data_IF_553179440002
#
_entry.id   IF_553179440002
#
_cell.length_a   1.000
_cell.length_b   1.000
_cell.length_c   1.000
_cell.angle_alpha   90.00
_cell.angle_beta   90.00
_cell.angle_gamma   90.00
#
_symmetry.space_group_name_H-M   'P 1'
#
loop_
_entity.id
_entity.type
_entity.pdbx_description
1 polymer ?
#
# COMPACT_ATOMS: atom_id res chain seq x y z
N UNK A 1 -10.86 -22.15 -10.34
CA UNK A 1 -9.84 -22.46 -10.40
C UNK A 1 -10.06 -22.97 -12.22
N UNK A 2 -9.20 -22.05 -12.96
CA UNK A 2 -9.01 -22.75 -14.43
C UNK A 2 -8.03 -22.08 -14.95
N UNK A 3 -6.65 -22.61 -14.72
CA UNK A 3 -5.58 -22.87 -14.79
C UNK A 3 -5.61 -22.91 -17.21
N UNK A 4 -5.05 -21.77 -17.69
CA UNK A 4 -4.80 -22.25 -19.30
C UNK A 4 -5.55 -21.54 -20.09
N UNK A 5 -6.43 -20.41 -19.32
CA UNK A 5 -7.64 -19.50 -20.32
C UNK A 5 -6.76 -17.86 -20.58
N UNK A 6 -6.30 -17.41 -21.72
CA UNK A 6 -5.60 -15.82 -22.03
C UNK A 6 -7.15 -15.28 -21.36
N UNK A 7 -6.61 -14.07 -20.35
CA UNK A 7 -7.28 -12.90 -19.35
C UNK A 7 -7.14 -12.04 -20.55
N UNK A 8 -8.29 -11.61 -21.49
CA UNK A 8 -7.86 -10.33 -22.30
C UNK A 8 -8.82 -9.76 -21.72
N UNK A 9 -7.85 -8.14 -21.18
CA UNK A 9 -8.42 -6.99 -20.48
C UNK A 9 -7.92 -5.68 -21.79
N UNK A 10 -8.75 -4.89 -21.54
CA UNK A 10 -8.36 -3.24 -22.53
C UNK A 10 -8.20 -2.58 -21.41
N UNK A 11 -6.99 -1.71 -21.43
CA UNK A 11 -6.31 -0.92 -20.40
C UNK A 11 -7.09 0.62 -21.13
N UNK A 12 -7.90 1.36 -20.07
CA UNK A 12 -8.71 2.24 -20.95
C UNK A 12 -7.80 3.69 -20.36
N UNK A 13 -7.56 4.08 -21.25
CA UNK A 13 -6.67 5.88 -21.33
C UNK A 13 -5.25 5.60 -20.94
N UNK A 14 -4.24 5.39 -21.08
CA UNK A 14 -2.95 5.55 -20.28
C UNK A 14 -2.46 6.53 -20.10
N UNK A 15 -2.97 7.78 -20.13
CA UNK A 15 -2.61 9.03 -19.72
C UNK A 15 -3.46 9.22 -18.82
N UNK A 16 -4.66 8.54 -18.21
CA UNK A 16 -5.40 9.13 -16.60
C UNK A 16 -4.64 8.02 -15.88
N UNK A 17 -4.19 7.18 -16.43
CA UNK A 17 -3.86 6.20 -15.46
C UNK A 17 -2.13 6.67 -15.11
N UNK A 18 -1.27 6.99 -16.34
CA UNK A 18 -0.33 7.84 -15.75
C UNK A 18 0.01 9.57 -14.73
N UNK A 19 -1.34 9.95 -15.06
CA UNK A 19 -1.48 10.99 -13.59
C UNK A 19 -1.91 10.85 -12.36
N UNK A 20 -2.79 9.61 -12.51
CA UNK A 20 -3.28 9.08 -11.21
C UNK A 20 -1.98 8.63 -10.57
N UNK A 21 -1.72 7.33 -11.00
CA UNK A 21 -0.36 7.00 -11.09
C UNK A 21 0.63 7.84 -10.21
N UNK A 22 0.76 8.77 -10.76
CA UNK A 22 1.84 10.32 -10.61
C UNK A 22 2.00 10.94 -9.37
N UNK A 23 0.46 10.83 -9.28
CA UNK A 23 0.01 11.70 -8.16
C UNK A 23 -0.28 10.50 -6.76
N UNK A 24 -0.46 9.55 -6.91
CA UNK A 24 -0.23 8.58 -6.10
C UNK A 24 1.30 8.33 -5.61
N UNK A 25 2.04 8.14 -6.37
CA UNK A 25 3.41 8.19 -6.18
C UNK A 25 4.33 9.44 -5.48
N UNK A 26 3.58 10.36 -6.09
CA UNK A 26 4.21 11.64 -4.94
C UNK A 26 3.33 11.25 -2.87
N UNK A 27 2.41 11.24 -2.90
CA UNK A 27 1.47 10.52 -2.04
C UNK A 27 2.67 9.73 -1.45
N UNK A 28 3.28 8.15 -1.45
CA UNK A 28 3.60 6.99 -1.06
C UNK A 28 5.13 8.06 -0.94
N UNK A 29 5.46 8.71 -1.86
CA UNK A 29 6.96 9.15 -1.40
C UNK A 29 7.17 10.11 -0.25
N UNK A 30 5.48 10.81 0.08
CA UNK A 30 5.56 11.94 1.18
C UNK A 30 4.71 11.14 2.51
N UNK A 31 3.81 10.64 2.55
CA UNK A 31 3.31 9.77 3.60
C UNK A 31 3.47 8.18 3.43
N UNK A 32 3.88 7.61 2.29
CA UNK A 32 3.55 6.39 2.33
C UNK A 32 2.85 5.44 2.24
N UNK A 33 1.42 6.49 1.54
CA UNK A 33 0.17 5.81 1.34
C UNK A 33 -0.71 6.55 0.07
N UNK A 34 -1.77 6.14 -0.14
CA UNK A 34 -2.05 6.24 -1.30
C UNK A 34 -2.35 5.76 -2.61
N UNK A 35 -1.27 5.73 -2.94
CA UNK A 35 -0.64 5.19 -4.64
C UNK A 35 -1.54 3.61 -5.13
N UNK A 36 -1.79 2.67 -3.79
CA UNK A 36 -1.99 1.80 -4.10
C UNK A 36 -3.82 1.81 -4.35
N UNK A 37 -4.39 2.30 -3.50
CA UNK A 37 -5.41 2.82 -3.13
C UNK A 37 -6.41 3.71 -4.86
N UNK A 38 -5.58 4.53 -5.03
CA UNK A 38 -5.62 5.10 -6.43
C UNK A 38 -5.41 4.49 -7.55
N UNK A 39 -4.34 3.47 -7.51
CA UNK A 39 -3.80 2.32 -8.52
C UNK A 39 -5.16 1.54 -8.58
N UNK A 40 -5.53 0.86 -7.45
CA UNK A 40 -6.70 -0.37 -7.04
C UNK A 40 -8.32 0.58 -7.73
N UNK A 41 -8.27 1.51 -7.35
CA UNK A 41 -9.75 2.53 -7.87
C UNK A 41 -9.50 2.01 -9.72
N UNK A 42 -8.32 2.95 -10.18
CA UNK A 42 -8.25 3.31 -11.25
C UNK A 42 -8.44 1.70 -12.03
N UNK A 43 -7.85 0.46 -11.90
CA UNK A 43 -7.96 -0.83 -12.16
C UNK A 43 -9.27 -1.54 -12.44
N UNK A 44 -9.87 -1.34 -11.26
CA UNK A 44 -11.30 -2.32 -10.77
C UNK A 44 -12.39 -1.23 -11.45
N UNK A 45 -13.12 -0.14 -10.77
CA UNK A 45 -13.74 0.61 -10.90
C UNK A 45 -13.71 1.86 -12.25
N UNK A 46 -12.44 2.03 -13.10
CA UNK A 46 -12.60 2.57 -14.10
C UNK A 46 -12.19 1.77 -15.50
N UNK A 47 -11.54 1.22 -15.46
CA UNK A 47 -10.62 0.25 -16.61
C UNK A 47 -11.43 -1.62 -16.28
N UNK A 48 -12.26 -1.57 -15.37
CA UNK A 48 -12.87 -2.84 -15.23
C UNK A 48 -11.89 -4.29 -15.65
N UNK A 49 -10.92 -4.30 -14.98
CA UNK A 49 -9.60 -5.31 -15.17
C UNK A 49 -10.09 -5.97 -14.33
N UNK A 50 -9.94 -7.90 -14.27
CA UNK A 50 -9.82 -8.39 -13.42
C UNK A 50 -9.46 -8.46 -12.35
N UNK A 51 -10.34 -8.50 -11.20
CA UNK A 51 -9.32 -8.40 -9.68
C UNK A 51 -8.21 -8.29 -9.74
N UNK A 52 -7.93 -10.10 -10.44
CA UNK A 52 -6.75 -10.69 -9.68
C UNK A 52 -5.27 -9.82 -10.35
N UNK A 53 -5.58 -9.22 -11.33
CA UNK A 53 -4.77 -8.59 -12.51
C UNK A 53 -4.63 -7.11 -11.97
N UNK A 54 -5.54 -6.78 -11.58
CA UNK A 54 -5.57 -5.17 -11.05
C UNK A 54 -4.61 -5.03 -9.63
N UNK A 55 -5.24 -6.16 -9.01
CA UNK A 55 -4.37 -6.23 -7.61
C UNK A 55 -2.99 -6.87 -7.73
N UNK A 56 -2.62 -7.24 -8.48
CA UNK A 56 -1.47 -7.66 -8.52
C UNK A 56 -0.12 -6.63 -9.30
N UNK A 57 -0.42 -6.21 -10.45
CA UNK A 57 -0.25 -4.14 -10.42
C UNK A 57 -0.31 -3.86 -10.09
N UNK A 58 -1.22 -3.31 -9.06
CA UNK A 58 -1.44 -2.03 -8.15
C UNK A 58 -0.18 -2.50 -6.48
N UNK A 59 -0.25 -3.72 -6.56
CA UNK A 59 0.84 -4.53 -5.16
C UNK A 59 2.33 -4.15 -6.20
N UNK A 60 2.33 -4.56 -7.39
CA UNK A 60 3.54 -4.30 -7.70
C UNK A 60 4.16 -3.27 -8.44
N UNK A 61 3.28 -2.33 -8.47
CA UNK A 61 3.58 -0.76 -8.88
C UNK A 61 3.89 0.04 -7.32
N UNK A 62 3.30 -0.14 -6.24
CA UNK A 62 3.77 0.08 -5.34
C UNK A 62 4.93 -0.52 -4.50
N UNK A 63 4.85 -1.27 -4.51
CA UNK A 63 6.50 -2.20 -3.84
C UNK A 63 7.34 -1.51 -5.05
N UNK A 64 7.90 -0.95 -5.85
CA UNK A 64 8.55 -0.24 -6.67
C UNK A 64 8.86 0.83 -6.41
N UNK A 65 7.81 1.46 -6.44
CA UNK A 65 8.00 3.06 -5.71
C UNK A 65 8.01 3.11 -4.62
N UNK A 66 7.58 2.42 -3.42
CA UNK A 66 8.18 2.28 -2.71
C UNK A 66 9.74 1.78 -2.01
N UNK A 67 10.52 1.10 -2.75
CA UNK A 67 11.89 0.93 -3.12
C UNK A 67 12.36 1.68 -3.40
N UNK A 68 12.19 2.65 -4.29
CA UNK A 68 12.61 3.81 -5.00
C UNK A 68 12.62 5.07 -4.08
N UNK A 69 11.55 5.00 -3.22
CA UNK A 69 11.42 6.17 -2.53
C UNK A 69 12.48 5.90 -1.24
N UNK A 70 12.52 4.62 -0.73
CA UNK A 70 13.15 4.26 0.53
C UNK A 70 14.88 4.21 0.20
N UNK A 71 14.98 3.93 -0.57
CA UNK A 71 16.35 3.76 -1.27
C UNK A 71 16.71 5.40 -1.52
N UNK A 72 16.11 6.72 -2.10
CA UNK A 72 15.83 7.89 -1.97
C UNK A 72 16.39 8.47 -0.66
N UNK A 73 15.85 8.25 0.62
CA UNK A 73 15.88 8.28 1.82
C UNK A 73 17.14 7.90 2.41
N UNK A 74 17.42 6.43 2.14
CA UNK A 74 18.68 5.89 2.93
C UNK A 74 20.16 6.37 1.90
N UNK A 75 19.94 7.00 0.78
CA UNK A 75 20.87 7.63 0.40
C UNK A 75 21.17 9.22 0.93
N UNK A 76 20.30 9.97 0.89
CA UNK A 76 19.93 10.93 2.00
C UNK A 76 20.78 10.86 3.26
N UNK A 77 20.07 10.13 4.12
CA UNK A 77 20.70 9.66 5.12
C UNK A 77 22.31 9.26 5.10
N UNK A 78 22.90 8.50 4.53
CA UNK A 78 23.86 8.00 4.32
C UNK A 78 25.08 9.10 4.08
N UNK A 79 24.70 10.56 3.29
CA UNK A 79 24.89 11.21 3.26
C UNK A 79 25.44 12.65 4.34
N UNK A 80 24.45 12.21 4.34
CA UNK A 80 24.17 13.36 6.38
C UNK A 80 25.22 12.77 6.99
N UNK A 81 25.75 12.11 7.40
CA UNK A 81 26.09 10.81 8.48
C UNK A 81 25.52 11.13 9.86
N UNK A 82 25.99 11.00 10.68
CA UNK A 82 26.14 10.68 12.19
C UNK A 82 24.74 9.82 13.06
N UNK A 83 24.41 10.21 13.99
CA UNK A 83 22.87 9.46 15.02
C UNK A 83 22.16 9.45 14.09
N UNK A 84 21.71 10.18 12.70
CA UNK A 84 20.79 9.82 12.58
C UNK A 84 20.59 8.73 11.38
N UNK A 85 22.09 8.09 11.09
CA UNK A 85 21.56 6.85 10.44
C UNK A 85 21.47 5.73 11.31
N UNK A 86 22.70 5.85 12.50
CA UNK A 86 22.34 4.56 13.57
C UNK A 86 20.73 4.60 14.09
N UNK A 87 19.75 5.39 13.95
CA UNK A 87 18.52 5.49 14.34
C UNK A 87 17.84 4.88 13.60
N UNK A 88 17.70 5.21 12.06
CA UNK A 88 17.23 4.95 10.87
C UNK A 88 17.28 2.99 10.75
N UNK A 89 18.46 2.79 10.98
CA UNK A 89 19.14 1.09 11.31
C UNK A 89 18.50 0.60 11.82
N UNK A 90 18.82 1.40 13.50
CA UNK A 90 17.87 0.67 14.66
C UNK A 90 16.30 0.23 14.40
N UNK A 91 15.67 1.08 13.94
CA UNK A 91 14.02 0.93 13.59
C UNK A 91 13.52 0.00 12.63
N UNK A 92 15.09 0.07 11.38
CA UNK A 92 14.59 -0.82 10.20
C UNK A 92 14.79 -2.31 10.65
N UNK A 93 15.99 -2.54 11.93
CA UNK A 93 15.94 -3.86 12.13
C UNK A 93 15.03 -4.14 12.80
N UNK A 94 13.61 -3.53 13.58
CA UNK A 94 12.46 -4.30 14.11
C UNK A 94 11.29 -3.75 13.16
N UNK A 95 11.53 -3.08 12.09
CA UNK A 95 10.18 -2.41 11.36
C UNK A 95 10.16 -3.90 10.19
N UNK A 96 11.35 -3.97 9.93
CA UNK A 96 11.40 -5.12 8.64
C UNK A 96 10.93 -6.44 8.61
N UNK A 97 11.43 -7.08 9.70
CA UNK A 97 10.93 -8.34 10.02
C UNK A 97 9.08 -8.14 10.23
N UNK A 98 8.66 -7.28 10.69
CA UNK A 98 7.40 -7.12 11.39
C UNK A 98 6.21 -7.11 9.81
N UNK A 99 7.02 -6.21 8.99
CA UNK A 99 6.24 -5.97 7.83
C UNK A 99 6.44 -7.32 6.91
N UNK A 100 7.46 -7.93 6.97
CA UNK A 100 7.27 -9.14 6.18
C UNK A 100 6.35 -9.98 6.52
N UNK A 101 6.62 -10.45 7.89
CA UNK A 101 5.23 -11.28 8.46
C UNK A 101 4.23 -10.92 8.35
N UNK A 102 3.94 -9.86 8.60
CA UNK A 102 2.64 -8.88 8.19
C UNK A 102 1.99 -9.18 6.29
N UNK A 103 2.86 -8.96 5.49
CA UNK A 103 3.09 -8.71 4.59
C UNK A 103 2.32 -10.53 3.69
N UNK A 104 3.17 -11.28 4.58
CA UNK A 104 2.34 -12.72 4.06
C UNK A 104 1.11 -12.96 5.12
N UNK A 105 1.48 -12.71 6.41
CA UNK A 105 -0.08 -13.38 7.13
C UNK A 105 -1.37 -12.52 6.05
N UNK A 106 -0.95 -11.28 5.66
CA UNK A 106 -2.19 -10.31 5.11
C UNK A 106 -2.84 -11.18 4.27
N UNK A 107 -2.26 -10.99 2.88
CA UNK A 107 -3.01 -12.21 2.00
C UNK A 107 -3.42 -13.59 2.20
N UNK A 108 -2.60 -14.16 3.19
CA UNK A 108 -3.28 -15.58 3.64
C UNK A 108 -4.45 -15.19 4.64
N UNK A 109 -4.76 -14.38 5.37
CA UNK A 109 -5.76 -14.27 5.96
C UNK A 109 -6.89 -13.24 5.14
N UNK A 110 -6.40 -12.89 4.26
CA UNK A 110 -7.80 -11.96 2.92
C UNK A 110 -8.03 -13.01 2.39
N UNK A 111 -7.64 -14.52 2.10
CA UNK A 111 -8.26 -14.93 1.14
C UNK A 111 -9.05 -16.17 2.01
N UNK A 112 -9.13 -16.09 3.17
CA UNK A 112 -9.81 -17.44 4.62
C UNK A 112 -11.23 -16.26 5.02
N UNK A 113 -10.75 -14.90 5.43
CA UNK A 113 -12.20 -14.05 5.91
C UNK A 113 -13.17 -13.14 4.57
N UNK A 114 -14.18 -13.42 4.54
CA UNK A 114 -15.53 -12.88 3.89
C UNK A 114 -14.91 -11.17 4.01
N UNK A 115 -15.34 -11.01 2.46
CA UNK A 115 -15.59 -9.25 2.40
C UNK A 115 -15.91 -8.45 3.74
N UNK A 116 -16.99 -9.10 3.75
CA UNK A 116 -17.82 -7.93 4.73
C UNK A 116 -17.40 -7.77 5.78
N UNK A 117 -16.77 -9.41 6.71
CA UNK A 117 -16.18 -9.44 7.96
C UNK A 117 -15.01 -8.58 7.74
N UNK A 118 -13.87 -8.61 7.02
CA UNK A 118 -13.36 -7.26 6.41
C UNK A 118 -13.41 -5.74 7.14
N UNK A 119 -14.51 -5.70 6.12
CA UNK A 119 -15.03 -4.02 5.92
C UNK A 119 -15.73 -3.85 7.50
N UNK A 120 -16.38 -4.86 7.73
CA UNK A 120 -16.86 -4.73 9.27
C UNK A 120 -15.82 -4.37 10.23
N UNK A 121 -14.51 -5.46 10.39
CA UNK A 121 -13.48 -5.46 11.38
C UNK A 121 -12.88 -3.56 10.98
N UNK A 122 -12.88 -3.46 9.70
CA UNK A 122 -12.09 -1.76 9.20
C UNK A 122 -12.89 -1.03 10.20
N UNK A 123 -14.23 -0.85 10.20
CA UNK A 123 -15.06 0.63 9.99
C UNK A 123 -14.84 0.20 11.80
N UNK A 124 -14.93 -1.31 12.66
CA UNK A 124 -14.91 -1.12 13.54
C UNK A 124 -13.77 -0.56 14.43
N UNK A 125 -12.42 -0.48 13.76
CA UNK A 125 -11.24 -0.56 14.31
C UNK A 125 -11.57 1.10 13.93
N UNK A 126 -11.69 1.91 12.92
CA UNK A 126 -11.59 3.14 12.85
C UNK A 126 -12.40 4.57 13.40
N UNK A 127 -13.84 3.63 13.94
CA UNK A 127 -14.64 4.27 15.15
C UNK A 127 -14.10 3.93 16.25
N UNK A 128 -13.09 2.67 16.60
CA UNK A 128 -12.73 2.81 18.38
C UNK A 128 -11.54 3.96 18.27
N UNK A 129 -10.66 3.93 17.43
CA UNK A 129 -9.62 4.78 16.74
C UNK A 129 -10.46 6.50 17.21
N UNK A 130 -11.06 6.42 16.64
CA UNK A 130 -11.72 7.98 16.36
C UNK A 130 -12.44 8.72 17.74
N UNK A 131 -13.00 7.48 18.44
CA UNK A 131 -13.23 7.53 19.75
C UNK A 131 -12.24 7.72 20.91
N UNK A 132 -11.02 6.49 20.53
CA UNK A 132 -10.15 7.04 22.00
C UNK A 132 -9.29 8.30 21.54
N UNK A 133 -9.23 9.44 20.08
CA UNK A 133 -8.74 10.02 20.26
C UNK A 133 -9.76 11.27 20.22
N UNK A 134 -10.93 11.16 20.23
CA UNK A 134 -11.85 12.20 21.07
C UNK A 134 -11.61 12.48 22.73
N UNK A 135 -11.54 11.19 23.11
CA UNK A 135 -11.23 10.91 24.44
C UNK A 135 -10.23 12.03 24.81
N UNK A 136 -8.83 12.19 24.31
CA UNK A 136 -7.68 12.32 24.34
C UNK A 136 -7.79 14.04 24.68
N UNK A 137 -8.71 13.88 23.23
CA UNK A 137 -8.93 15.67 23.30
C UNK A 137 -9.72 16.24 24.28
N UNK A 138 -11.40 15.26 25.39
CA UNK A 138 -11.92 15.43 26.02
C UNK A 138 -11.42 15.81 27.28
N UNK A 139 -10.53 15.11 27.68
CA UNK A 139 -9.82 15.14 29.22
C UNK A 139 -8.86 15.96 28.93
#
# INVERSE_FOLDING_TARGET
PREGRPICYTVCNRAEGLTIAGVGALFMGMISTGLGELNGYFLLQRCRVPSRVAVATSVFVVAVTALVAASGHMWRFAHAGGDGLRLVVGIAVFTVPGVVVGGQIGPALSRRIPQRVMERSMGVLFLTVAALTLWEVVR
#
